data_IF_714911767317
#
_entry.id   IF_714911767317
#
_cell.length_a   1.000
_cell.length_b   1.000
_cell.length_c   1.000
_cell.angle_alpha   90.00
_cell.angle_beta   90.00
_cell.angle_gamma   90.00
#
_symmetry.space_group_name_H-M   'P 1'
#
loop_
_entity.id
_entity.type
_entity.pdbx_description
1 polymer ?
#
# COMPACT_ATOMS: atom_id res chain seq x y z
N UNK A 1 0.65 -0.60 3.78
CA UNK A 1 1.21 -0.59 2.39
C UNK A 1 2.63 -0.76 2.35
N UNK A 2 3.64 -0.48 3.01
CA UNK A 2 5.05 -0.65 2.83
C UNK A 2 4.91 -2.16 2.82
N UNK A 3 4.91 -2.70 3.92
CA UNK A 3 4.66 -4.62 3.68
C UNK A 3 4.24 -5.02 2.47
N UNK A 4 3.09 -4.76 2.01
CA UNK A 4 2.26 -4.91 0.94
C UNK A 4 3.38 -5.22 -0.57
N UNK A 5 3.83 -4.10 -0.44
CA UNK A 5 4.39 -3.18 -1.57
C UNK A 5 5.98 -4.44 -1.97
N UNK A 6 6.41 -4.69 -0.49
CA UNK A 6 8.05 -5.59 -0.41
C UNK A 6 7.53 -6.81 -0.69
N UNK A 7 6.21 -7.23 -0.27
CA UNK A 7 5.89 -8.86 -0.15
C UNK A 7 5.89 -8.77 -1.68
N UNK A 8 5.30 -7.91 -2.73
CA UNK A 8 4.88 -8.15 -4.04
C UNK A 8 6.34 -7.91 -4.87
N UNK A 9 7.28 -6.98 -4.37
CA UNK A 9 9.14 -6.93 -4.90
C UNK A 9 9.40 -8.61 -4.79
N UNK A 10 9.31 -9.08 -3.38
CA UNK A 10 10.02 -10.46 -2.75
C UNK A 10 9.12 -11.18 -3.98
N UNK A 11 8.44 -11.10 -4.11
CA UNK A 11 7.73 -12.02 -4.89
C UNK A 11 8.10 -12.14 -6.68
N UNK A 12 8.59 -11.22 -6.90
CA UNK A 12 9.02 -10.52 -8.68
C UNK A 12 7.56 -9.91 -9.31
N UNK A 13 6.94 -9.43 -8.24
CA UNK A 13 5.26 -8.95 -9.03
C UNK A 13 5.60 -7.55 -9.48
N UNK A 14 6.89 -7.03 -8.76
CA UNK A 14 7.30 -5.18 -9.01
C UNK A 14 8.36 -5.13 -9.02
N UNK A 15 8.77 -3.89 -9.94
CA UNK A 15 10.93 -3.83 -9.38
C UNK A 15 10.60 -3.02 -8.19
N UNK A 16 12.19 -3.02 -7.38
CA UNK A 16 12.50 -2.40 -5.97
C UNK A 16 12.01 -0.86 -6.17
N UNK A 17 11.71 -0.13 -7.43
CA UNK A 17 11.45 1.13 -7.30
C UNK A 17 10.05 1.64 -7.39
N UNK A 18 9.15 0.99 -8.06
CA UNK A 18 7.93 0.68 -7.85
C UNK A 18 7.45 0.71 -5.86
N UNK A 19 7.95 0.14 -5.10
CA UNK A 19 7.71 0.27 -3.98
C UNK A 19 7.54 1.63 -3.51
N UNK A 20 8.48 2.78 -3.48
CA UNK A 20 8.33 4.03 -2.88
C UNK A 20 7.42 4.36 -3.81
N UNK A 21 7.14 4.30 -5.06
CA UNK A 21 5.92 4.46 -5.99
C UNK A 21 4.57 4.54 -4.93
N UNK A 22 4.16 3.12 -4.96
CA UNK A 22 3.37 2.61 -4.41
C UNK A 22 2.82 2.86 -3.00
N UNK A 23 4.02 3.00 -2.43
CA UNK A 23 3.75 4.03 -0.73
C UNK A 23 3.52 5.27 -0.97
N UNK A 24 3.83 6.13 -2.02
CA UNK A 24 3.60 7.11 -1.83
C UNK A 24 2.09 7.18 -2.82
N UNK A 25 1.53 6.23 -3.37
CA UNK A 25 0.62 5.96 -4.18
C UNK A 25 -1.09 6.16 -3.31
N UNK A 26 -0.40 4.96 -1.97
CA UNK A 26 -1.21 4.86 -0.75
C UNK A 26 -1.42 5.92 0.27
N UNK A 27 -0.08 6.78 0.32
CA UNK A 27 -0.67 8.17 1.50
C UNK A 27 -1.05 9.22 0.43
N UNK A 28 -0.94 9.49 -0.73
CA UNK A 28 -1.52 10.34 -1.59
C UNK A 28 -3.39 10.32 -1.57
N UNK A 29 -3.34 9.12 -1.60
CA UNK A 29 -5.11 8.44 -1.53
C UNK A 29 -6.02 8.20 -0.06
N UNK A 30 -4.98 8.42 0.78
CA UNK A 30 -5.90 7.94 1.69
C UNK A 30 -5.91 9.49 2.67
N UNK A 31 -6.93 9.63 3.19
CA UNK A 31 -7.07 11.17 4.18
C UNK A 31 -6.80 10.57 5.48
N UNK A 32 -5.62 10.15 6.05
CA UNK A 32 -5.04 9.91 7.47
C UNK A 32 -5.55 10.83 8.31
N UNK A 33 -6.59 10.71 9.36
CA UNK A 33 -6.27 11.31 10.63
C UNK A 33 -5.77 10.61 11.75
N UNK A 34 -5.38 11.34 12.53
CA UNK A 34 -4.99 11.35 13.57
C UNK A 34 -5.42 10.13 14.45
N UNK A 35 -4.98 8.43 14.91
CA UNK A 35 -5.49 7.64 15.47
C UNK A 35 -5.88 7.81 16.58
N UNK A 36 -7.23 7.66 17.34
CA UNK A 36 -7.56 8.10 18.79
C UNK A 36 -7.18 7.04 19.96
N UNK A 37 -7.45 5.29 19.29
CA UNK A 37 -7.25 3.93 19.61
C UNK A 37 -6.53 3.03 18.98
N UNK A 38 -6.66 1.76 19.80
CA UNK A 38 -5.61 1.30 18.65
C UNK A 38 -6.48 0.25 17.54
N UNK A 39 -7.92 0.14 17.74
CA UNK A 39 -9.16 0.15 17.01
C UNK A 39 -8.78 0.75 15.89
N UNK A 40 -8.76 2.52 15.89
CA UNK A 40 -8.37 3.12 14.27
C UNK A 40 -7.18 2.71 13.82
N UNK A 41 -5.81 2.47 14.77
CA UNK A 41 -4.77 2.15 14.03
C UNK A 41 -5.33 0.68 13.11
N UNK A 42 -5.82 -0.18 13.52
CA UNK A 42 -5.87 -1.43 12.55
C UNK A 42 -7.00 -1.38 11.74
N UNK A 43 -8.13 -0.62 11.90
CA UNK A 43 -8.57 0.11 10.30
C UNK A 43 -8.07 1.14 9.59
N UNK A 44 -7.33 1.99 10.03
CA UNK A 44 -6.70 2.73 9.03
C UNK A 44 -5.30 1.45 8.23
N UNK A 45 -4.88 0.02 8.99
CA UNK A 45 -3.81 -0.15 8.63
C UNK A 45 -4.76 -0.98 7.45
N UNK A 46 -5.57 -1.74 7.89
CA UNK A 46 -6.27 -2.47 6.89
C UNK A 46 -6.61 -1.79 5.58
N UNK A 47 -7.34 -0.62 5.93
CA UNK A 47 -7.26 -0.12 5.19
C UNK A 47 -6.34 0.57 3.79
N UNK A 48 -4.79 1.07 4.34
CA UNK A 48 -4.15 1.24 3.47
C UNK A 48 -3.50 -0.33 2.97
N UNK A 49 -3.46 -1.55 3.55
CA UNK A 49 -3.21 -2.94 3.02
C UNK A 49 -4.12 -2.91 1.41
N UNK A 50 -5.43 -2.60 1.55
CA UNK A 50 -6.61 -2.56 0.61
C UNK A 50 -5.77 -1.78 -0.75
N UNK A 51 -5.76 -0.63 -0.04
CA UNK A 51 -5.10 0.47 -1.26
C UNK A 51 -3.88 0.11 -1.76
N UNK A 52 -2.87 -0.18 -1.15
CA UNK A 52 -1.88 -1.21 -1.72
C UNK A 52 -1.74 -2.25 -2.75
N UNK A 53 -3.13 -2.98 -2.42
CA UNK A 53 -3.05 -3.89 -3.39
C UNK A 53 -4.04 -3.45 -4.69
N UNK A 54 -4.91 -2.35 -4.41
CA UNK A 54 -4.95 -1.83 -5.27
C UNK A 54 -4.06 -1.00 -6.38
N UNK A 55 -3.33 -0.45 -5.90
CA UNK A 55 -2.21 -0.21 -6.64
C UNK A 55 -1.32 -1.33 -7.31
N UNK A 56 -0.89 -2.33 -6.65
CA UNK A 56 -0.02 -3.31 -7.08
C UNK A 56 -1.06 -4.26 -8.39
N UNK A 57 -1.91 -4.07 -8.22
CA UNK A 57 -3.42 -4.64 -9.25
C UNK A 57 -3.09 -3.86 -10.72
N UNK A 58 -3.13 -2.59 -10.52
CA UNK A 58 -2.95 -1.76 -11.41
C UNK A 58 -1.15 -1.69 -12.10
N UNK A 59 -0.57 -2.21 -11.13
CA UNK A 59 0.82 -1.73 -12.16
C UNK A 59 1.38 -3.47 -13.06
N UNK A 60 0.46 -4.46 -12.25
CA UNK A 60 0.71 -5.78 -12.85
C UNK A 60 -0.20 -5.96 -14.24
N UNK A 61 -1.31 -4.98 -14.16
CA UNK A 61 -2.52 -4.76 -15.51
C UNK A 61 -1.88 -3.86 -16.77
N UNK A 62 -0.58 -3.21 -16.63
CA UNK A 62 0.14 -2.16 -17.32
C UNK A 62 1.42 -2.96 -17.52
N UNK A 63 1.60 -3.93 -17.23
CA UNK A 63 3.36 -5.10 -17.55
C UNK A 63 2.59 -6.09 -18.50
#
# INVERSE_FOLDING_TARGET
ANEESVAAFLHGDIRFTDIAAVNLAVLDKMNLQEPQSIDDVLVIDADARAVAHQQLNRLGAQA
#
